data_IF_899442860240
#
_entry.id   IF_899442860240
#
_cell.length_a   1.000
_cell.length_b   1.000
_cell.length_c   1.000
_cell.angle_alpha   90.00
_cell.angle_beta   90.00
_cell.angle_gamma   90.00
#
_symmetry.space_group_name_H-M   'P 1'
#
loop_
_entity.id
_entity.type
_entity.pdbx_description
1 polymer ?
#
# COMPACT_ATOMS: atom_id res chain seq x y z
N UNK A 1 25.98 -26.16 -4.41
CA UNK A 1 25.34 -26.61 -3.89
C UNK A 1 23.98 -26.56 -4.89
N UNK A 2 23.90 -28.00 -4.99
CA UNK A 2 22.75 -28.21 -6.25
C UNK A 2 21.47 -28.22 -5.85
N UNK A 3 20.48 -27.28 -5.55
CA UNK A 3 19.30 -27.10 -5.10
C UNK A 3 17.98 -28.45 -5.80
N UNK A 4 18.21 -29.20 -4.66
CA UNK A 4 17.09 -30.99 -5.38
C UNK A 4 15.93 -30.72 -4.60
N UNK A 5 14.76 -30.91 -5.93
CA UNK A 5 13.35 -31.08 -5.82
C UNK A 5 13.27 -32.36 -5.57
N UNK A 6 12.10 -32.41 -4.26
CA UNK A 6 11.08 -33.72 -4.29
C UNK A 6 10.24 -33.76 -5.16
N UNK A 7 9.80 -32.58 -5.44
CA UNK A 7 8.62 -32.49 -6.36
C UNK A 7 8.73 -31.05 -7.08
N UNK A 8 8.36 -31.07 -8.22
CA UNK A 8 8.90 -29.83 -9.60
C UNK A 8 7.33 -29.87 -10.32
N UNK A 9 6.79 -29.05 -10.71
CA UNK A 9 5.96 -28.71 -11.86
C UNK A 9 6.45 -26.91 -12.74
N UNK A 10 6.22 -26.77 -13.75
CA UNK A 10 6.07 -25.56 -14.55
C UNK A 10 4.58 -25.76 -14.74
N UNK A 11 3.73 -23.87 -14.66
CA UNK A 11 2.70 -23.46 -15.49
C UNK A 11 3.27 -22.42 -16.32
N UNK A 12 2.41 -22.35 -17.61
CA UNK A 12 2.38 -20.81 -17.78
C UNK A 12 3.41 -20.90 -18.49
N UNK A 13 3.88 -22.07 -19.62
CA UNK A 13 4.74 -22.26 -19.94
C UNK A 13 6.26 -21.68 -19.58
N UNK A 14 6.42 -21.96 -17.91
CA UNK A 14 7.91 -21.92 -17.35
C UNK A 14 7.84 -20.36 -16.84
N UNK A 15 6.64 -19.33 -16.82
CA UNK A 15 6.97 -18.11 -15.65
C UNK A 15 6.52 -18.82 -14.50
N UNK A 16 5.88 -19.58 -13.58
CA UNK A 16 5.75 -20.02 -12.55
C UNK A 16 5.86 -21.70 -12.59
N UNK A 17 6.98 -21.52 -11.67
CA UNK A 17 7.83 -23.06 -10.98
C UNK A 17 6.61 -22.95 -9.58
N UNK A 18 6.27 -24.39 -8.93
CA UNK A 18 6.05 -25.07 -7.93
C UNK A 18 6.80 -26.06 -7.70
N UNK A 19 7.14 -26.11 -6.60
CA UNK A 19 8.44 -27.40 -5.93
C UNK A 19 8.19 -27.58 -4.38
N UNK A 20 8.74 -28.79 -4.42
CA UNK A 20 8.81 -28.85 -2.42
C UNK A 20 10.30 -29.05 -2.49
N UNK A 21 10.99 -28.90 -1.76
CA UNK A 21 12.35 -28.67 -1.47
C UNK A 21 12.69 -30.57 -0.81
N UNK A 22 13.76 -31.06 -1.46
CA UNK A 22 13.73 -32.27 -1.14
C UNK A 22 14.46 -32.53 0.29
N UNK A 23 14.71 -30.98 0.77
CA UNK A 23 14.89 -31.16 2.77
C UNK A 23 13.72 -30.44 3.19
N UNK A 24 12.59 -30.46 3.02
CA UNK A 24 11.19 -30.26 3.44
C UNK A 24 10.67 -31.47 4.22
N UNK A 25 10.31 -30.90 5.27
CA UNK A 25 9.97 -31.76 6.61
C UNK A 25 8.10 -32.25 5.89
N UNK A 26 7.60 -31.28 5.95
CA UNK A 26 6.05 -31.11 5.86
C UNK A 26 5.72 -31.37 4.24
N UNK A 27 6.64 -31.43 3.82
CA UNK A 27 6.52 -31.60 2.20
C UNK A 27 5.74 -30.26 1.66
N UNK A 28 5.53 -28.90 2.27
CA UNK A 28 4.84 -27.75 1.22
C UNK A 28 5.45 -27.16 0.12
N UNK A 29 4.56 -27.20 -0.78
CA UNK A 29 4.75 -26.41 -1.87
C UNK A 29 4.87 -24.96 -1.81
N UNK A 30 6.03 -24.61 -2.72
CA UNK A 30 6.90 -23.20 -3.05
C UNK A 30 6.19 -23.09 -4.68
N UNK A 31 5.92 -21.60 -4.76
CA UNK A 31 6.00 -21.00 -5.71
C UNK A 31 7.74 -20.32 -6.05
N UNK A 32 7.76 -20.16 -7.50
CA UNK A 32 8.88 -19.26 -7.74
C UNK A 32 8.64 -19.05 -8.90
N UNK A 33 8.30 -17.17 -9.25
CA UNK A 33 8.38 -16.68 -10.61
C UNK A 33 9.64 -15.75 -10.41
N UNK A 34 9.69 -15.13 -11.83
CA UNK A 34 10.71 -13.87 -12.16
C UNK A 34 9.77 -12.54 -11.39
N UNK A 35 10.42 -11.47 -10.50
CA UNK A 35 9.57 -10.74 -10.06
C UNK A 35 9.36 -9.43 -11.02
N UNK A 36 7.95 -9.45 -11.16
CA UNK A 36 7.50 -8.30 -12.20
C UNK A 36 7.73 -7.07 -11.84
N UNK A 37 7.86 -6.36 -10.75
CA UNK A 37 7.92 -5.47 -9.84
C UNK A 37 9.55 -4.70 -9.50
N UNK A 38 10.01 -5.38 -9.94
CA UNK A 38 12.01 -4.77 -9.86
C UNK A 38 12.39 -4.30 -10.98
N UNK A 39 12.99 -3.70 -11.14
CA UNK A 39 13.77 -3.07 -12.06
C UNK A 39 14.98 -4.65 -12.64
N UNK A 40 15.91 -5.29 -11.29
CA UNK A 40 16.57 -6.12 -11.89
C UNK A 40 15.99 -7.63 -12.15
N UNK A 41 16.42 -8.34 -12.72
CA UNK A 41 16.07 -9.73 -12.72
C UNK A 41 16.31 -10.71 -11.14
N UNK A 42 15.02 -10.46 -10.05
CA UNK A 42 15.27 -11.29 -9.28
C UNK A 42 13.86 -12.41 -9.00
N UNK A 43 13.96 -13.31 -8.76
CA UNK A 43 12.87 -14.27 -8.63
C UNK A 43 12.50 -13.94 -7.06
N UNK A 44 11.08 -14.17 -6.76
CA UNK A 44 10.40 -14.34 -6.19
C UNK A 44 10.08 -15.68 -5.51
N UNK A 45 10.13 -15.99 -4.36
CA UNK A 45 10.00 -17.43 -3.89
C UNK A 45 9.42 -17.47 -2.55
N UNK A 46 7.93 -17.80 -2.74
CA UNK A 46 7.06 -17.99 -1.34
C UNK A 46 6.63 -19.35 -1.68
N UNK A 47 6.25 -19.46 -0.08
CA UNK A 47 5.61 -21.00 0.38
C UNK A 47 3.55 -20.76 -0.53
N UNK A 48 3.68 -21.80 -0.71
CA UNK A 48 1.43 -21.35 -0.53
C UNK A 48 0.86 -22.15 0.52
N UNK A 49 1.85 -22.87 1.33
CA UNK A 49 0.93 -23.15 3.08
C UNK A 49 0.71 -24.54 2.27
N UNK A 50 0.47 -24.80 1.55
CA UNK A 50 -0.39 -26.25 0.92
C UNK A 50 0.48 -26.94 0.72
N UNK A 51 0.41 -28.86 0.85
CA UNK A 51 1.02 -30.20 0.83
C UNK A 51 -0.04 -30.08 -0.48
N UNK A 52 -1.47 -30.35 -0.64
CA UNK A 52 -1.76 -30.73 -1.98
C UNK A 52 -1.33 -30.16 -3.11
N UNK A 53 -1.00 -30.89 -4.40
CA UNK A 53 -0.42 -29.84 -5.26
C UNK A 53 -1.71 -29.13 -6.31
N UNK A 54 -2.95 -29.20 -5.83
CA UNK A 54 -4.18 -28.66 -6.88
C UNK A 54 -4.24 -26.95 -6.08
N UNK A 55 -4.39 -27.30 -4.76
CA UNK A 55 -4.66 -26.44 -3.61
C UNK A 55 -3.28 -25.31 -3.96
N UNK A 56 -2.06 -26.02 -3.68
CA UNK A 56 -0.82 -25.02 -3.81
C UNK A 56 -0.69 -24.52 -5.53
N UNK A 57 -1.28 -25.14 -6.72
CA UNK A 57 -0.72 -24.30 -7.80
C UNK A 57 -1.95 -23.47 -7.66
N UNK A 58 -3.19 -23.38 -7.85
CA UNK A 58 -4.30 -22.40 -7.37
C UNK A 58 -3.44 -20.89 -6.36
N UNK A 59 -3.19 -21.53 -5.26
CA UNK A 59 -2.44 -19.95 -4.54
C UNK A 59 -1.60 -19.54 -5.61
N UNK A 60 -0.50 -20.43 -5.77
CA UNK A 60 0.68 -19.89 -6.36
C UNK A 60 -0.07 -19.09 -7.80
N UNK A 61 -1.06 -19.43 -8.38
CA UNK A 61 -1.49 -18.41 -9.57
C UNK A 61 -2.09 -17.24 -9.13
N UNK A 62 -2.75 -17.16 -7.87
CA UNK A 62 -2.93 -15.96 -6.93
C UNK A 62 -2.20 -15.02 -6.65
N UNK A 63 -0.67 -15.78 -5.98
CA UNK A 63 0.24 -14.86 -5.82
C UNK A 63 0.82 -14.22 -7.09
N UNK A 64 0.60 -15.03 -8.12
CA UNK A 64 1.54 -14.26 -9.65
C UNK A 64 0.54 -13.44 -10.21
N UNK A 65 -0.84 -13.70 -10.00
CA UNK A 65 -1.57 -12.78 -11.04
C UNK A 65 -1.90 -10.81 -10.00
N UNK A 66 -1.51 -11.33 -8.28
CA UNK A 66 -1.45 -10.41 -7.61
C UNK A 66 -0.30 -9.09 -8.23
N UNK A 67 1.09 -10.16 -8.33
CA UNK A 67 2.55 -9.51 -8.31
C UNK A 67 2.01 -9.01 -10.08
N UNK A 68 1.20 -9.54 -11.03
CA UNK A 68 1.86 -9.16 -12.41
C UNK A 68 0.36 -7.84 -12.12
N UNK A 69 -1.08 -7.87 -11.08
CA UNK A 69 -1.52 -6.56 -11.06
C UNK A 69 -1.18 -5.33 -10.67
N UNK A 70 -0.22 -5.20 -9.62
CA UNK A 70 1.06 -4.51 -8.90
C UNK A 70 1.37 -4.09 -9.68
N UNK A 71 2.30 -4.63 -11.13
CA UNK A 71 2.87 -4.35 -11.85
C UNK A 71 1.99 -3.18 -12.76
N UNK A 72 0.92 -3.75 -13.24
CA UNK A 72 0.00 -3.38 -13.91
C UNK A 72 -0.48 -1.62 -13.29
N UNK A 73 -0.70 -1.89 -12.20
CA UNK A 73 -1.01 -0.48 -11.35
C UNK A 73 -0.13 0.18 -10.92
N UNK A 74 1.24 0.16 -11.47
CA UNK A 74 2.84 0.92 -11.11
C UNK A 74 3.08 0.38 -9.45
N UNK A 75 2.13 -0.71 -8.91
CA UNK A 75 2.15 -0.64 -7.31
C UNK A 75 4.08 -1.23 -7.08
N UNK A 76 4.74 -0.67 -7.39
CA UNK A 76 6.02 -1.61 -7.39
C UNK A 76 6.33 -1.76 -5.76
N UNK A 77 6.00 -1.51 -4.47
CA UNK A 77 6.17 -1.72 -3.15
C UNK A 77 4.46 -2.46 -3.22
N UNK A 78 5.03 -2.97 -2.03
CA UNK A 78 4.25 -4.44 -1.58
C UNK A 78 2.97 -3.46 -0.54
N UNK A 79 3.43 -2.20 -0.23
CA UNK A 79 2.55 -1.59 0.66
C UNK A 79 3.07 0.12 0.11
N UNK A 80 1.95 1.13 0.40
CA UNK A 80 2.75 2.55 0.44
C UNK A 80 1.21 3.10 1.50
N UNK A 81 2.09 3.53 2.53
CA UNK A 81 1.45 4.00 3.61
C UNK A 81 1.82 5.44 4.09
N UNK A 82 1.13 6.20 4.05
CA UNK A 82 1.28 7.82 4.83
C UNK A 82 2.76 7.70 5.50
N UNK A 83 3.33 7.08 6.29
CA UNK A 83 4.03 6.89 7.39
C UNK A 83 5.36 6.64 6.27
N UNK A 84 5.06 5.78 5.32
CA UNK A 84 6.05 5.63 4.45
C UNK A 84 6.59 6.55 3.63
N UNK A 85 5.47 7.35 2.92
CA UNK A 85 5.76 8.49 2.04
C UNK A 85 6.19 9.33 3.11
N UNK A 86 5.95 9.97 4.17
CA UNK A 86 6.64 10.97 5.14
C UNK A 86 8.21 10.20 5.00
N UNK A 87 8.57 9.19 6.03
CA UNK A 87 9.81 8.46 5.86
C UNK A 87 10.54 8.85 4.78
N UNK A 88 10.22 8.97 3.30
CA UNK A 88 10.80 8.63 1.57
C UNK A 88 11.44 10.21 1.41
N UNK A 89 10.30 11.34 2.13
CA UNK A 89 10.58 12.49 1.89
C UNK A 89 10.98 13.73 2.82
N UNK A 90 11.14 13.02 4.32
CA UNK A 90 11.26 13.61 5.09
C UNK A 90 12.96 14.17 5.14
N UNK A 91 13.62 13.54 4.48
CA UNK A 91 15.10 14.10 4.41
C UNK A 91 15.50 15.27 3.44
N UNK A 92 14.22 15.58 2.32
CA UNK A 92 14.10 16.82 1.42
C UNK A 92 13.41 17.63 2.31
N UNK A 93 12.70 18.00 3.64
CA UNK A 93 12.17 18.82 4.33
C UNK A 93 12.82 19.59 4.90
N UNK A 94 13.17 20.67 4.87
CA UNK A 94 13.36 21.54 6.20
C UNK A 94 13.52 20.58 7.07
N UNK A 95 13.49 21.60 8.88
CA UNK A 95 13.37 21.22 9.63
C UNK A 95 11.81 21.67 10.18
N UNK A 96 11.67 22.85 9.90
CA UNK A 96 10.05 23.27 9.99
C UNK A 96 9.17 22.66 9.31
N UNK A 97 9.09 22.49 8.12
CA UNK A 97 8.62 21.25 7.20
C UNK A 97 7.85 20.03 7.01
N UNK A 98 9.15 19.27 8.33
CA UNK A 98 8.96 18.07 8.48
C UNK A 98 8.14 18.15 9.79
N UNK A 99 8.20 18.72 10.96
CA UNK A 99 7.64 19.24 12.01
C UNK A 99 5.90 19.76 11.58
N UNK A 100 5.82 20.35 11.05
CA UNK A 100 4.57 20.93 10.68
C UNK A 100 3.89 19.47 10.21
N UNK A 101 4.61 18.91 8.67
CA UNK A 101 3.79 17.82 8.32
C UNK A 101 3.68 16.66 9.17
N UNK A 102 4.02 16.18 9.85
CA UNK A 102 4.31 15.62 11.07
C UNK A 102 3.09 15.76 11.99
N UNK A 103 2.98 17.15 12.16
CA UNK A 103 1.83 17.53 13.30
C UNK A 103 0.75 17.10 12.59
N UNK A 104 0.71 17.95 11.25
CA UNK A 104 -0.69 17.88 10.39
C UNK A 104 -1.01 16.05 10.20
N UNK A 105 -0.36 15.49 9.65
CA UNK A 105 -0.70 13.88 9.63
C UNK A 105 -1.18 13.58 10.84
N UNK A 106 -0.17 13.17 12.39
CA UNK A 106 -1.22 12.88 13.49
C UNK A 106 -2.44 13.75 13.88
N UNK A 107 -2.53 14.75 13.45
CA UNK A 107 -3.49 15.42 13.81
C UNK A 107 -4.69 15.26 13.27
N UNK A 108 -4.45 14.98 11.46
CA UNK A 108 -5.48 15.02 10.75
C UNK A 108 -5.98 13.40 10.10
N UNK A 109 -4.96 13.21 9.65
CA UNK A 109 -4.55 11.50 9.11
C UNK A 109 -4.69 10.36 9.52
N UNK A 110 -3.92 10.41 10.80
CA UNK A 110 -3.74 9.68 11.38
C UNK A 110 -5.17 8.75 12.51
N UNK A 111 -5.90 9.70 12.86
CA UNK A 111 -6.99 9.32 13.75
C UNK A 111 -8.04 8.11 13.10
N UNK A 112 -7.72 8.87 11.54
CA UNK A 112 -8.94 8.46 10.36
C UNK A 112 -8.43 6.98 9.68
N UNK A 113 -7.49 7.38 9.44
CA UNK A 113 -7.03 6.14 8.14
C UNK A 113 -5.70 5.29 8.96
N UNK A 114 -5.17 6.05 10.00
CA UNK A 114 -4.11 5.22 10.29
C UNK A 114 -2.41 5.07 9.63
N UNK A 115 -1.62 4.12 9.36
CA UNK A 115 -1.36 3.92 8.66
C UNK A 115 -1.48 2.87 7.64
N UNK A 116 -3.07 2.90 7.15
CA UNK A 116 -3.09 2.64 6.08
C UNK A 116 -2.61 2.45 5.13
N UNK A 117 -2.69 1.29 4.11
CA UNK A 117 -1.78 1.27 2.34
C UNK A 117 -2.74 1.61 1.54
N UNK A 118 -2.64 2.66 0.70
CA UNK A 118 -3.34 3.97 -0.29
C UNK A 118 -3.89 2.77 -1.34
N UNK A 119 -3.27 1.57 -1.61
CA UNK A 119 -4.33 0.66 -2.63
C UNK A 119 -5.67 0.31 -2.00
N UNK A 120 -5.82 0.33 -0.86
CA UNK A 120 -6.60 -0.27 -0.18
C UNK A 120 -8.03 0.95 0.11
N UNK A 121 -7.71 1.99 -0.31
CA UNK A 121 -9.07 3.13 -0.13
C UNK A 121 -9.35 3.22 -1.23
N UNK A 122 -10.70 3.50 -1.09
CA UNK A 122 -12.03 3.80 -2.36
C UNK A 122 -11.97 5.25 -1.91
N UNK A 123 -12.75 5.69 -2.98
CA UNK A 123 -13.05 7.07 -3.39
C UNK A 123 -14.17 7.65 -2.15
N UNK A 124 -15.27 6.68 -1.81
CA UNK A 124 -15.60 6.85 -0.42
C UNK A 124 -14.97 6.81 0.98
N UNK A 125 -13.60 5.82 0.94
CA UNK A 125 -13.14 6.19 2.12
C UNK A 125 -12.53 7.44 2.50
N UNK A 126 -12.00 8.49 0.62
CA UNK A 126 -11.71 9.66 0.89
C UNK A 126 -12.75 10.86 1.20
N UNK A 127 -13.94 10.32 0.43
CA UNK A 127 -14.98 11.11 0.81
C UNK A 127 -15.85 11.64 2.09
N UNK A 128 -15.38 10.17 2.77
CA UNK A 128 -15.67 9.95 4.31
C UNK A 128 -15.19 10.61 5.37
N UNK A 129 -13.60 11.04 5.10
CA UNK A 129 -12.60 11.44 5.26
C UNK A 129 -13.14 13.44 5.61
N UNK A 130 -12.75 13.53 4.26
CA UNK A 130 -13.55 15.22 4.37
C UNK A 130 -14.27 15.31 5.12
N UNK A 131 -15.67 14.44 4.90
CA UNK A 131 -16.93 14.67 5.47
C UNK A 131 -16.62 14.84 7.20
N UNK A 132 -15.58 13.68 7.44
CA UNK A 132 -15.61 13.84 8.51
C UNK A 132 -14.57 15.15 9.25
N UNK A 133 -13.74 15.69 8.75
CA UNK A 133 -12.80 16.85 8.81
C UNK A 133 -13.72 17.72 8.81
N UNK A 134 -14.85 18.07 7.73
CA UNK A 134 -15.90 19.32 7.52
C UNK A 134 -16.97 19.50 9.34
N UNK A 135 -17.14 18.00 9.65
CA UNK A 135 -17.70 17.88 10.63
C UNK A 135 -17.08 18.45 12.25
N UNK A 136 -15.63 17.99 11.95
CA UNK A 136 -14.85 18.34 12.85
C UNK A 136 -14.48 19.64 13.22
N UNK A 137 -14.31 20.49 12.07
CA UNK A 137 -14.22 21.91 11.93
C UNK A 137 -15.51 22.77 12.05
N UNK A 138 -16.81 22.07 11.96
CA UNK A 138 -17.78 22.96 12.56
C UNK A 138 -18.40 22.64 13.56
N UNK A 139 -17.67 21.36 14.65
CA UNK A 139 -18.14 21.45 15.88
C UNK A 139 -17.26 21.96 16.73
N UNK A 140 -15.85 22.21 15.93
CA UNK A 140 -15.39 23.20 16.88
C UNK A 140 -16.11 24.60 17.03
N UNK A 141 -16.74 24.77 17.95
CA UNK A 141 -17.52 26.09 18.46
C UNK A 141 -16.27 27.64 17.89
N UNK A 142 -17.13 28.14 17.16
CA UNK A 142 -16.15 29.32 16.75
C UNK A 142 -15.97 30.58 18.16
N UNK A 143 -15.86 29.43 19.07
CA UNK A 143 -16.05 30.38 20.70
C UNK A 143 -14.54 30.05 21.86
N UNK A 144 -13.91 29.51 20.82
CA UNK A 144 -12.14 29.09 21.44
C UNK A 144 -11.41 29.67 20.95
N UNK A 145 -10.60 30.88 20.93
CA UNK A 145 -9.40 31.43 20.75
C UNK A 145 -8.27 30.70 20.14
N UNK A 146 -8.21 30.60 18.63
CA UNK A 146 -6.86 30.12 17.52
C UNK A 146 -6.74 31.31 17.27
N UNK A 147 -5.44 31.98 17.46
CA UNK A 147 -4.75 33.39 17.18
C UNK A 147 -4.26 32.99 15.87
N UNK A 148 -4.73 31.84 14.77
CA UNK A 148 -3.83 31.73 13.72
C UNK A 148 -4.94 31.18 13.17
N UNK A 149 -6.44 30.91 13.07
CA UNK A 149 -7.26 30.59 12.12
C UNK A 149 -7.63 31.14 10.98
N UNK A 150 -7.07 30.94 9.92
CA UNK A 150 -7.78 31.75 8.79
C UNK A 150 -9.43 31.59 8.96
N UNK A 151 -9.86 32.37 8.95
CA UNK A 151 -11.20 33.07 8.84
C UNK A 151 -11.47 33.13 7.50
N UNK A 152 -12.28 31.98 6.93
CA UNK A 152 -13.05 31.98 5.73
C UNK A 152 -14.15 33.45 5.79
N UNK A 153 -13.56 34.45 4.97
CA UNK A 153 -14.51 35.59 4.56
C UNK A 153 -15.64 35.15 4.28
N UNK A 154 -16.90 35.24 4.87
CA UNK A 154 -17.98 35.25 4.27
C UNK A 154 -18.32 35.93 2.94
N UNK A 155 -17.71 36.89 2.80
CA UNK A 155 -17.59 37.68 1.07
C UNK A 155 -18.03 36.85 0.33
N UNK A 156 -19.12 36.43 -0.40
CA UNK A 156 -19.05 36.21 -2.06
C UNK A 156 -18.76 37.36 -2.81
N UNK A 157 -17.32 36.71 -3.64
CA UNK A 157 -16.79 37.22 -4.65
C UNK A 157 -18.31 37.06 -5.87
N UNK A 158 -18.97 38.40 -5.76
CA UNK A 158 -19.67 38.53 -7.11
C UNK A 158 -18.61 38.70 -7.89
N UNK A 159 -18.44 38.15 -8.85
CA UNK A 159 -18.02 37.65 -10.66
C UNK A 159 -18.49 38.82 -11.26
N UNK A 160 -17.97 40.23 -11.40
CA UNK A 160 -18.71 40.76 -12.31
C UNK A 160 -18.01 40.50 -13.65
N UNK A 161 -18.68 40.04 -14.68
CA UNK A 161 -17.99 39.70 -16.15
C UNK A 161 -17.47 41.28 -16.57
N UNK A 162 -16.95 41.43 -16.89
CA UNK A 162 -16.34 42.05 -18.25
C UNK A 162 -15.24 41.26 -19.65
#
# INVERSE_FOLDING_TARGET
MSVTYSKHRNLLDGEVSIFVLASAIKGKWQVKFRNPLGDRPRYIRKSTGHTNETLATKKALDIYQEYQTRRLLGLTRGTLSIQQLFNEYEGSMTKVMREMTFLKLNKYWNPYFKNTDFSTLSSSDIEAYFKWRVDEYVSRDIDTEDKFGWKASNTSISFHHL
#
